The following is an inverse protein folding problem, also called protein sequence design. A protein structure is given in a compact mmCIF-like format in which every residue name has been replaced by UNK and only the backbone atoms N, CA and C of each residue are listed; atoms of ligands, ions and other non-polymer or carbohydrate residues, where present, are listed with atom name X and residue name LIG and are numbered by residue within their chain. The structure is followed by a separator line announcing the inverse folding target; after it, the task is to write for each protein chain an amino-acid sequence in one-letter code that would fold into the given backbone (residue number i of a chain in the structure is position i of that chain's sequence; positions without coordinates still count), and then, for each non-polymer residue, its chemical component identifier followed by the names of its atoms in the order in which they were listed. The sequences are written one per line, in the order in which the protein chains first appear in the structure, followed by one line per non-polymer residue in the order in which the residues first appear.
data_IF_984936333570
#
_entry.id   IF_984936333570
#
_cell.length_a   1.000
_cell.length_b   1.000
_cell.length_c   1.000
_cell.angle_alpha   90.00
_cell.angle_beta   90.00
_cell.angle_gamma   90.00
#
_symmetry.space_group_name_H-M   'P 1'
#
loop_
_entity.id
_entity.type
_entity.pdbx_description
1 polymer ?
#
# COMPACT_ATOMS: atom_id res chain seq x y z
N UNK A 1 1.59 -21.70 5.50
CA UNK A 1 2.27 -21.24 6.64
C UNK A 1 2.68 -20.01 6.04
N UNK A 2 2.90 -19.46 7.70
CA UNK A 2 3.03 -17.68 7.79
C UNK A 2 3.96 -17.04 7.72
N UNK A 3 4.12 -16.24 6.78
CA UNK A 3 5.20 -15.74 6.36
C UNK A 3 5.65 -14.70 7.73
N UNK A 4 6.93 -14.63 7.58
CA UNK A 4 7.52 -13.43 8.94
C UNK A 4 7.75 -11.97 8.01
N UNK A 5 7.14 -11.14 8.86
CA UNK A 5 7.67 -9.70 8.20
C UNK A 5 7.99 -8.73 9.27
N UNK A 6 8.26 -9.36 10.40
CA UNK A 6 8.11 -9.20 11.78
C UNK A 6 9.81 -7.89 11.35
N UNK A 7 10.39 -7.75 10.72
CA UNK A 7 11.46 -7.21 10.12
C UNK A 7 10.58 -6.17 8.80
N UNK A 8 9.62 -5.74 8.81
CA UNK A 8 9.27 -4.73 7.94
C UNK A 8 7.97 -4.23 8.12
N UNK A 9 8.06 -2.82 7.23
CA UNK A 9 6.91 -2.04 8.04
C UNK A 9 6.08 -1.77 6.80
N UNK A 10 4.50 -1.46 6.69
CA UNK A 10 3.71 -1.24 5.67
C UNK A 10 2.94 -0.20 5.92
N UNK A 11 3.06 0.86 5.20
CA UNK A 11 2.10 1.87 5.52
C UNK A 11 0.54 1.88 4.89
N UNK A 12 -0.08 2.01 5.22
CA UNK A 12 -1.62 1.86 5.11
C UNK A 12 -2.29 3.09 5.16
N UNK A 13 -2.45 3.75 3.92
CA UNK A 13 -3.27 4.69 3.73
C UNK A 13 -4.85 4.82 3.40
N UNK A 14 -5.52 4.85 4.12
CA UNK A 14 -6.82 4.37 4.40
C UNK A 14 -7.68 5.84 5.18
N UNK A 15 -9.05 5.98 4.76
CA UNK A 15 -9.59 7.14 6.16
C UNK A 15 -10.46 6.14 6.40
N UNK A 16 -11.38 5.32 6.02
CA UNK A 16 -12.28 3.92 6.31
C UNK A 16 -11.63 3.41 7.37
N UNK A 17 -12.21 3.31 8.55
CA UNK A 17 -11.36 3.21 9.79
C UNK A 17 -12.16 1.24 9.58
N UNK A 18 -12.71 0.95 8.97
CA UNK A 18 -13.52 -0.47 8.78
C UNK A 18 -12.51 -1.15 7.39
N UNK A 19 -12.47 -0.61 6.82
CA UNK A 19 -11.16 -1.38 5.82
C UNK A 19 -9.52 -1.01 6.39
N UNK A 20 -9.45 -0.30 6.83
CA UNK A 20 -8.31 -0.01 7.64
C UNK A 20 -7.84 -1.47 8.75
N UNK A 21 -8.97 -1.39 9.51
CA UNK A 21 -9.12 -2.87 10.51
C UNK A 21 -8.85 -3.85 10.00
N UNK A 22 -9.63 -4.40 8.84
CA UNK A 22 -9.46 -5.66 8.19
C UNK A 22 -8.56 -5.58 7.87
N UNK A 23 -7.86 -4.80 7.20
CA UNK A 23 -6.43 -5.10 6.49
C UNK A 23 -5.12 -4.71 7.73
N UNK A 24 -5.22 -4.45 8.68
CA UNK A 24 -4.38 -4.47 9.85
C UNK A 24 -4.37 -6.16 10.54
N UNK A 25 -5.56 -6.57 10.40
CA UNK A 25 -5.87 -7.60 11.32
C UNK A 25 -5.02 -8.47 10.61
N UNK A 26 -5.85 -8.70 9.49
CA UNK A 26 -5.15 -10.14 8.76
C UNK A 26 -3.50 -9.87 8.34
N UNK A 27 -3.12 -8.71 7.89
CA UNK A 27 -1.90 -8.45 7.63
C UNK A 27 -0.77 -8.51 9.30
N UNK A 28 -1.22 -8.46 10.35
CA UNK A 28 -0.65 -8.66 11.42
C UNK A 28 -0.56 -9.91 12.00
N UNK A 29 -2.20 -10.58 11.74
CA UNK A 29 -1.99 -12.06 12.24
C UNK A 29 -1.03 -12.63 11.31
N UNK A 30 -1.22 -12.69 10.02
CA UNK A 30 -0.81 -13.36 8.92
C UNK A 30 1.02 -13.67 9.03
N UNK A 31 1.68 -12.37 9.08
CA UNK A 31 2.95 -11.91 8.86
C UNK A 31 3.33 -11.24 10.06
N UNK A 32 2.85 -10.92 11.19
CA UNK A 32 3.73 -10.09 12.24
C UNK A 32 4.00 -8.62 12.06
N UNK A 33 3.85 -8.35 10.77
CA UNK A 33 4.19 -6.84 10.06
C UNK A 33 3.78 -5.79 11.12
N UNK A 34 4.93 -4.52 10.70
CA UNK A 34 4.48 -3.76 11.34
C UNK A 34 4.24 -2.42 10.78
N UNK A 35 3.20 -1.86 11.10
CA UNK A 35 1.83 -1.37 10.38
C UNK A 35 1.95 0.39 11.13
N UNK A 36 2.05 1.24 10.18
CA UNK A 36 1.47 2.88 10.55
C UNK A 36 0.37 3.44 9.48
N UNK A 37 -0.53 3.82 10.04
CA UNK A 37 -2.06 3.97 9.27
C UNK A 37 -2.16 5.86 9.19
N UNK A 38 -2.28 6.14 7.86
CA UNK A 38 -2.04 7.32 7.43
C UNK A 38 -3.79 7.86 6.85
N UNK A 39 -4.35 8.81 7.25
CA UNK A 39 -6.01 8.75 7.20
C UNK A 39 -6.13 9.77 6.11
N UNK A 40 -5.34 10.35 5.39
CA UNK A 40 -5.45 10.62 4.21
C UNK A 40 -3.96 11.04 3.23
N UNK A 41 -3.99 11.47 2.18
CA UNK A 41 -2.61 11.37 0.91
C UNK A 41 -1.89 12.06 1.98
N UNK A 42 -1.75 13.45 2.55
CA UNK A 42 -0.89 14.38 2.97
C UNK A 42 0.05 13.08 3.86
N UNK A 43 -1.13 12.84 4.99
CA UNK A 43 -0.19 12.01 5.60
C UNK A 43 0.59 11.04 5.37
N UNK A 44 0.07 10.29 4.13
CA UNK A 44 1.20 9.32 3.57
C UNK A 44 2.41 9.45 3.10
N UNK A 45 2.37 10.86 2.50
CA UNK A 45 3.79 11.76 2.40
C UNK A 45 4.38 12.02 3.37
N UNK A 46 4.10 12.47 4.29
CA UNK A 46 4.59 12.92 5.25
C UNK A 46 5.37 11.60 6.13
N UNK A 47 4.87 10.48 5.87
CA UNK A 47 4.93 9.35 6.56
C UNK A 47 6.24 8.73 5.93
N UNK A 48 6.05 8.96 4.35
CA UNK A 48 7.24 8.65 3.69
C UNK A 48 8.41 9.19 3.86
N UNK A 49 8.51 10.20 3.92
CA UNK A 49 9.48 11.63 3.92
C UNK A 49 10.11 11.11 5.16
N UNK A 50 9.32 10.95 6.66
CA UNK A 50 10.14 10.89 7.62
C UNK A 50 10.36 9.72 8.07
N UNK A 51 9.90 8.67 7.85
CA UNK A 51 10.36 7.34 8.19
C UNK A 51 10.90 6.78 7.02
N UNK A 52 12.33 6.10 7.33
CA UNK A 52 13.31 5.84 6.25
C UNK A 52 12.64 4.09 5.95
N UNK A 53 12.29 3.54 6.84
CA UNK A 53 12.54 2.17 7.04
C UNK A 53 10.96 1.68 6.48
N UNK A 54 10.03 2.33 5.48
CA UNK A 54 8.80 2.00 5.09
C UNK A 54 8.92 1.16 3.97
N UNK A 55 8.72 -0.23 3.96
CA UNK A 55 8.94 -1.00 2.92
C UNK A 55 7.74 -1.34 1.86
N UNK A 56 6.39 -0.94 2.13
CA UNK A 56 5.64 -1.17 1.24
C UNK A 56 4.31 -0.20 1.60
N UNK A 57 3.67 0.46 0.20
CA UNK A 57 2.68 1.53 0.95
C UNK A 57 1.03 0.69 0.36
N UNK A 58 0.42 0.86 1.00
CA UNK A 58 -1.02 -0.02 0.93
C UNK A 58 -1.86 1.28 0.62
N UNK A 59 -2.13 2.00 -0.27
CA UNK A 59 -3.00 3.46 -0.90
C UNK A 59 -4.24 3.14 -1.63
N UNK A 60 -5.10 3.50 -0.79
CA UNK A 60 -6.66 3.60 -1.46
C UNK A 60 -6.55 4.78 -2.96
N UNK A 61 -6.90 5.03 -3.26
CA UNK A 61 -7.30 6.01 -4.58
C UNK A 61 -8.01 7.34 -3.67
N UNK A 62 -9.24 6.43 -3.36
CA UNK A 62 -9.92 8.60 -2.70
C UNK A 62 -10.13 8.37 -1.24
N UNK A 63 -8.74 9.67 -1.19
CA UNK A 63 -8.19 9.96 0.18
C UNK A 63 -8.38 11.43 0.25
N UNK A 64 -9.22 11.79 1.47
CA UNK A 64 -9.04 13.40 1.63
C UNK A 64 -7.77 14.23 1.42
N UNK A 65 -7.92 15.15 1.32
CA UNK A 65 -7.08 15.99 1.48
C UNK A 65 -6.18 16.33 0.04
N UNK A 66 -5.64 14.68 0.20
CA UNK A 66 -4.39 14.63 -1.05
C UNK A 66 -4.81 13.39 -1.39
N UNK A 67 -5.63 13.11 -2.80
CA UNK A 67 -6.26 11.78 -3.46
C UNK A 67 -4.71 10.97 -3.57
N UNK A 68 -5.16 9.85 -3.77
CA UNK A 68 -4.26 8.52 -3.83
C UNK A 68 -3.63 8.90 -4.52
N UNK A 69 -3.94 8.78 -6.33
CA UNK A 69 -3.22 9.20 -7.44
C UNK A 69 -2.28 10.37 -6.91
N UNK A 70 -2.54 11.45 -6.43
CA UNK A 70 -1.55 12.48 -6.52
C UNK A 70 -0.43 11.97 -5.35
N UNK A 71 -1.00 11.29 -4.31
CA UNK A 71 -0.01 10.89 -3.05
C UNK A 71 0.57 9.86 -3.86
N UNK A 72 0.83 9.33 -5.17
CA UNK A 72 1.40 8.29 -5.61
C UNK A 72 3.20 8.98 -6.08
N UNK A 73 1.82 9.83 -6.89
CA UNK A 73 2.94 10.65 -7.61
C UNK A 73 4.30 11.37 -7.19
N UNK A 74 3.29 12.08 -6.61
CA UNK A 74 4.64 12.64 -4.90
C UNK A 74 5.15 11.53 -4.26
N UNK A 75 4.94 10.29 -3.92
CA UNK A 75 5.98 9.51 -2.99
C UNK A 75 7.03 9.29 -3.78
N UNK A 76 6.51 8.86 -5.21
CA UNK A 76 7.60 8.09 -6.34
C UNK A 76 8.37 9.30 -6.84
N UNK A 77 8.20 10.78 -6.62
CA UNK A 77 9.44 11.50 -7.23
C UNK A 77 10.45 11.48 -5.96
N UNK A 78 10.15 11.20 -4.83
CA UNK A 78 11.26 11.31 -3.91
C UNK A 78 12.09 9.48 -3.48
N UNK A 79 10.96 9.17 -3.40
CA UNK A 79 11.07 7.53 -3.27
C UNK A 79 10.69 6.55 -4.31
N UNK A 80 11.33 6.44 -5.85
CA UNK A 80 10.87 5.54 -6.95
C UNK A 80 10.73 4.63 -6.72
N UNK A 81 11.71 3.89 -5.76
CA UNK A 81 11.82 2.21 -5.59
C UNK A 81 10.86 1.46 -3.80
N UNK A 82 10.25 2.29 -3.45
CA UNK A 82 8.90 2.25 -2.63
C UNK A 82 7.77 1.34 -3.07
N UNK A 83 7.89 0.50 -3.14
CA UNK A 83 6.05 -0.15 -3.79
C UNK A 83 5.13 0.29 -3.15
N UNK A 84 4.38 0.27 -4.58
CA UNK A 84 2.66 0.94 -3.73
C UNK A 84 1.85 -0.22 -4.60
N UNK A 85 1.09 -0.45 -3.19
CA UNK A 85 0.06 -1.28 -3.99
C UNK A 85 -1.35 -0.46 -3.65
N UNK A 86 -2.21 -0.39 -4.88
CA UNK A 86 -3.18 0.44 -4.84
C UNK A 86 -4.26 -0.51 -4.21
N UNK A 87 -5.47 -0.66 -3.50
CA UNK A 87 -6.39 -1.03 -2.26
C UNK A 87 -7.58 -0.12 -2.52
N UNK A 88 -8.21 -0.21 -3.43
CA UNK A 88 -9.63 0.41 -3.74
C UNK A 88 -10.74 -0.03 -4.44
N UNK A 89 -11.37 0.29 -3.69
CA UNK A 89 -13.24 -0.07 -4.17
C UNK A 89 -13.23 0.68 -5.24
N UNK A 90 -12.76 1.17 -6.04
CA UNK A 90 -13.73 1.93 -7.34
C UNK A 90 -12.61 1.31 -8.68
N UNK A 91 -13.34 0.53 -9.30
CA UNK A 91 -12.73 -0.11 -10.42
C UNK A 91 -13.15 0.04 -11.71
N UNK A 92 -13.61 0.85 -11.67
CA UNK A 92 -13.88 1.07 -13.21
C UNK A 92 -13.68 1.99 -13.97
N UNK A 93 -14.03 1.12 -15.46
CA UNK A 93 -13.21 2.19 -16.85
C UNK A 93 -11.93 1.87 -16.75
N UNK A 94 -10.98 3.28 -17.15
CA UNK A 94 -9.52 3.00 -16.88
C UNK A 94 -8.59 3.39 -15.71
N UNK A 95 -9.72 2.96 -14.92
CA UNK A 95 -8.81 3.30 -12.93
C UNK A 95 -7.43 2.81 -12.73
N UNK A 96 -7.17 1.23 -13.40
CA UNK A 96 -5.97 0.53 -13.55
C UNK A 96 -4.38 1.31 -13.99
N UNK A 97 -5.31 1.71 -15.27
CA UNK A 97 -4.24 2.42 -16.27
C UNK A 97 -3.81 3.52 -16.00
N UNK A 98 -5.03 4.30 -14.90
CA UNK A 98 -4.55 5.74 -14.39
C UNK A 98 -3.71 5.61 -13.11
N UNK A 99 -3.71 4.54 -12.41
CA UNK A 99 -2.99 3.94 -11.35
C UNK A 99 -1.11 3.69 -11.32
N UNK A 100 -1.35 3.28 -12.57
CA UNK A 100 0.44 2.71 -12.88
C UNK A 100 0.75 3.66 -13.78
N UNK A 101 0.47 4.46 -14.08
CA UNK A 101 0.78 5.94 -15.12
C UNK A 101 1.33 6.94 -13.75
N UNK A 102 -0.08 6.87 -12.47
CA UNK A 102 0.98 7.20 -11.71
C UNK A 102 2.13 6.56 -11.01
N UNK A 103 2.55 6.08 -10.72
CA UNK A 103 3.48 5.26 -10.35
C UNK A 103 3.37 3.77 -9.85
N UNK A 104 2.19 3.58 -9.54
CA UNK A 104 2.01 2.50 -8.44
C UNK A 104 2.49 0.78 -8.91
N UNK A 105 3.10 -0.03 -7.98
CA UNK A 105 3.37 -1.04 -8.89
C UNK A 105 2.12 -2.30 -8.97
N UNK A 106 1.43 -2.35 -8.22
CA UNK A 106 0.15 -3.61 -8.37
C UNK A 106 -1.32 -2.59 -7.59
N UNK A 107 -2.67 -3.27 -8.27
CA UNK A 107 -3.39 -3.05 -8.09
C UNK A 107 -4.81 -4.27 -7.67
N UNK A 108 -5.54 -3.61 -6.44
CA UNK A 108 -6.42 -4.73 -5.83
C UNK A 108 -7.34 -4.09 -5.63
N UNK A 109 -7.94 -4.74 -5.85
CA UNK A 109 -10.15 -3.88 -5.62
C UNK A 109 -10.14 -4.64 -4.51
N UNK A 110 -10.83 -4.07 -3.80
CA UNK A 110 -11.90 -4.34 -2.75
C UNK A 110 -13.03 -5.00 -3.01
N UNK A 111 -13.54 -5.81 -1.81
CA UNK A 111 -12.60 -6.44 -0.86
C UNK A 111 -11.77 -7.39 -1.24
N UNK A 112 -10.55 -7.09 -0.87
CA UNK A 112 -9.18 -8.10 -1.15
C UNK A 112 -9.47 -9.19 -0.49
N UNK A 113 -9.08 -10.42 -1.72
CA UNK A 113 -8.77 -11.41 -1.25
C UNK A 113 -7.47 -11.61 -0.53
N UNK A 114 -7.15 -11.89 0.82
CA UNK A 114 -5.94 -11.79 1.28
C UNK A 114 -5.04 -12.68 0.86
N UNK A 115 -5.50 -13.96 0.50
CA UNK A 115 -4.37 -14.78 -0.30
C UNK A 115 -3.85 -13.91 -1.15
N UNK A 116 -4.31 -13.76 -2.11
CA UNK A 116 -4.21 -12.54 -3.38
C UNK A 116 -3.08 -11.60 -3.14
N UNK A 117 -3.89 -10.65 -1.73
CA UNK A 117 -3.08 -9.50 -1.43
C UNK A 117 -1.51 -9.78 -0.83
N UNK A 118 -1.71 -11.09 0.00
CA UNK A 118 -0.35 -11.18 0.24
C UNK A 118 0.78 -11.49 -0.36
N UNK A 119 0.04 -12.12 -1.42
CA UNK A 119 1.20 -12.81 -2.54
C UNK A 119 1.74 -11.85 -3.28
N UNK A 120 0.84 -10.36 -3.68
CA UNK A 120 1.19 -9.52 -4.27
C UNK A 120 2.66 -8.87 -3.45
N UNK A 121 1.88 -8.66 -1.57
CA UNK A 121 2.63 -7.75 -1.15
C UNK A 121 4.28 -8.54 -0.93
N UNK A 122 4.51 -9.80 -0.92
CA UNK A 122 5.80 -11.01 -0.79
C UNK A 122 5.95 -10.47 -2.13
N UNK A 123 5.67 -11.03 -3.68
CA UNK A 123 6.27 -10.34 -4.62
C UNK A 123 7.37 -9.17 -4.75
N UNK A 124 6.65 -7.90 -4.04
CA UNK A 124 6.99 -6.76 -3.98
C UNK A 124 8.27 -6.71 -2.65
N UNK A 125 7.87 -7.39 -1.24
CA UNK A 125 8.98 -7.15 -0.61
C UNK A 125 10.23 -7.95 -0.90
N UNK A 126 10.00 -8.87 -1.27
CA UNK A 126 10.96 -10.17 -1.40
C UNK A 126 11.34 -10.16 -2.85
N UNK A 127 11.76 -9.07 -3.85
CA UNK A 127 11.70 -9.28 -4.89
C UNK A 127 12.97 -10.10 -5.01
N UNK A 128 12.65 -11.14 -6.03
CA UNK A 128 14.24 -12.24 -6.59
C UNK A 128 14.90 -11.47 -7.26
N UNK A 129 15.79 -10.54 -6.54
CA UNK A 129 16.93 -10.07 -7.24
C UNK A 129 18.31 -11.41 -7.96
N UNK A 130 17.66 -12.88 -7.50
CA UNK A 130 18.62 -12.97 -7.79
C UNK A 130 18.39 -13.91 -9.58
N UNK A 131 17.02 -13.39 -10.05
CA UNK A 131 16.52 -13.42 -11.10
C UNK A 131 17.32 -13.39 -12.25
#
# INVERSE_FOLDING_TARGET
MLTDWSTKTILIAEDDEISYKYLNLILTRKTQVNILWALNGQMAIDFCKQYKHIDLVLMDLQLPIVDGYEAIRQIKAFKPSLPIVVHTANAYGNESEKCFEAGCDEYVTKPANFQHLLYKIESLLSPVSTR
#
